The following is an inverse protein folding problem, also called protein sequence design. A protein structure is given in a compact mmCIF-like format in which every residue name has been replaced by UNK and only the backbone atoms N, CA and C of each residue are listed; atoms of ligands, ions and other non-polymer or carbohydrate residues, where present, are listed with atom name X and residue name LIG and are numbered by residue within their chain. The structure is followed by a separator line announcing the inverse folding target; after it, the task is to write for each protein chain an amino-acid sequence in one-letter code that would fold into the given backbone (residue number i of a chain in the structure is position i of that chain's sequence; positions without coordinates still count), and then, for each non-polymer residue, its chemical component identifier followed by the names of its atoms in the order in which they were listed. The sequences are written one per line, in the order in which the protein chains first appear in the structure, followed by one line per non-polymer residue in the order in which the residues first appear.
data_IF_012866901760
#
_entry.id   IF_012866901760
#
_cell.length_a   1.000
_cell.length_b   1.000
_cell.length_c   1.000
_cell.angle_alpha   90.00
_cell.angle_beta   90.00
_cell.angle_gamma   90.00
#
_symmetry.space_group_name_H-M   'P 1'
#
loop_
_entity.id
_entity.type
_entity.pdbx_description
1 polymer ?
#
# COMPACT_ATOMS: atom_id res chain seq x y z
N UNK A 1 -8.60 -13.41 -10.46
CA UNK A 1 -7.50 -13.62 -10.78
C UNK A 1 -7.33 -14.75 -10.03
N UNK A 2 -6.08 -15.83 -10.09
CA UNK A 2 -6.80 -16.89 -9.34
C UNK A 2 -5.52 -16.25 -8.70
N UNK A 3 -5.15 -17.54 -6.99
CA UNK A 3 -4.36 -17.27 -6.50
C UNK A 3 -3.94 -18.15 -6.45
N UNK A 4 -2.67 -18.67 -7.18
CA UNK A 4 -2.09 -19.86 -7.53
C UNK A 4 -1.70 -20.25 -6.47
N UNK A 5 -1.26 -19.56 -5.05
CA UNK A 5 -0.50 -20.07 -4.00
C UNK A 5 -1.81 -20.87 -3.13
N UNK A 6 -2.93 -20.58 -3.20
CA UNK A 6 -4.49 -20.81 -2.79
C UNK A 6 -4.52 -21.94 -3.19
N UNK A 7 -4.91 -21.97 -4.67
CA UNK A 7 -4.84 -23.24 -5.81
C UNK A 7 -4.24 -23.93 -5.37
N UNK A 8 -2.81 -24.44 -5.50
CA UNK A 8 -2.14 -25.21 -5.32
C UNK A 8 -2.00 -26.14 -3.66
N UNK A 9 -2.33 -25.03 -2.57
CA UNK A 9 -2.42 -25.61 -1.66
C UNK A 9 -3.86 -26.16 -1.38
N UNK A 10 -5.10 -25.94 -1.93
CA UNK A 10 -5.82 -26.31 -2.03
C UNK A 10 -6.19 -28.00 -2.99
N UNK A 11 -5.05 -27.96 -3.95
CA UNK A 11 -5.02 -29.65 -4.92
C UNK A 11 -4.64 -30.37 -4.12
N UNK A 12 -3.13 -29.72 -3.15
CA UNK A 12 -1.61 -30.99 -2.55
C UNK A 12 -2.99 -30.87 -0.76
N UNK A 13 -3.42 -30.26 -0.25
CA UNK A 13 -4.14 -30.58 0.94
C UNK A 13 -5.58 -31.62 0.46
N UNK A 14 -5.88 -31.18 -0.69
CA UNK A 14 -7.26 -32.50 -1.42
C UNK A 14 -6.45 -34.23 -1.37
N UNK A 15 -4.69 -34.01 -2.11
CA UNK A 15 -4.38 -35.34 -2.21
C UNK A 15 -3.74 -35.96 -1.09
N UNK A 16 -3.27 -34.95 0.00
CA UNK A 16 -3.20 -35.14 1.71
C UNK A 16 -4.52 -36.09 2.39
N UNK A 17 -5.42 -35.84 2.05
CA UNK A 17 -7.01 -35.95 2.68
C UNK A 17 -6.91 -37.62 2.06
N UNK A 18 -6.75 -37.70 0.65
CA UNK A 18 -6.60 -39.03 0.37
C UNK A 18 -6.06 -40.05 0.31
N UNK A 19 -4.41 -39.42 1.21
CA UNK A 19 -3.85 -40.26 2.66
C UNK A 19 -3.64 -40.45 3.76
N UNK A 20 -5.19 -39.68 4.28
CA UNK A 20 -5.58 -39.60 5.50
C UNK A 20 -4.83 -39.22 6.40
N UNK A 21 -3.60 -38.02 5.71
CA UNK A 21 -2.55 -36.85 6.74
C UNK A 21 -3.19 -35.45 6.85
N UNK A 22 -2.96 -35.11 8.31
CA UNK A 22 -3.59 -33.36 8.29
C UNK A 22 -2.25 -32.61 8.44
N UNK A 23 -1.99 -31.95 7.36
CA UNK A 23 -0.64 -31.08 7.66
C UNK A 23 -0.66 -29.75 7.18
N UNK A 24 -0.75 -28.89 7.26
CA UNK A 24 -0.05 -27.36 6.96
C UNK A 24 0.58 -27.19 5.59
N UNK A 25 0.23 -26.89 4.66
CA UNK A 25 0.29 -26.63 3.39
C UNK A 25 1.29 -25.38 3.13
N UNK A 26 2.10 -25.30 2.99
CA UNK A 26 3.28 -24.09 2.34
C UNK A 26 3.30 -23.81 1.17
N UNK A 27 2.96 -23.06 0.26
CA UNK A 27 3.65 -22.72 -1.03
C UNK A 27 3.83 -21.55 -1.44
N UNK A 28 5.13 -21.37 -2.17
CA UNK A 28 6.02 -20.72 -2.31
C UNK A 28 6.02 -20.09 -3.51
N UNK A 29 6.48 -18.76 -4.03
CA UNK A 29 7.20 -19.03 -5.47
C UNK A 29 8.79 -19.43 -5.65
N UNK A 30 8.95 -20.03 -6.61
CA UNK A 30 9.98 -21.05 -6.82
C UNK A 30 11.27 -19.60 -7.03
N UNK A 31 12.51 -20.10 -6.52
CA UNK A 31 13.66 -18.95 -6.87
C UNK A 31 14.26 -19.30 -7.97
N UNK A 32 13.75 -20.48 -8.63
CA UNK A 32 15.18 -20.72 -9.63
C UNK A 32 13.86 -21.70 -11.10
N UNK A 33 13.56 -20.77 -11.69
CA UNK A 33 13.11 -20.96 -12.88
C UNK A 33 13.16 -22.72 -13.44
N UNK A 34 14.04 -23.18 -12.93
CA UNK A 34 14.46 -24.46 -13.26
C UNK A 34 13.26 -25.84 -12.66
N UNK A 35 13.17 -24.94 -11.74
CA UNK A 35 12.24 -25.90 -10.33
C UNK A 35 10.46 -25.06 -10.96
N UNK A 36 10.37 -25.02 -11.60
CA UNK A 36 9.05 -24.18 -11.78
C UNK A 36 8.48 -23.02 -11.41
N UNK A 37 7.59 -22.50 -11.43
CA UNK A 37 6.67 -20.92 -11.17
C UNK A 37 6.29 -21.07 -9.36
N UNK A 38 5.91 -22.48 -8.86
CA UNK A 38 6.12 -22.53 -7.48
C UNK A 38 6.26 -23.65 -6.91
N UNK A 39 6.85 -23.87 -5.61
CA UNK A 39 7.03 -24.94 -4.65
C UNK A 39 6.63 -25.07 -3.37
N UNK A 40 6.42 -26.31 -3.31
CA UNK A 40 6.05 -26.48 -1.82
C UNK A 40 7.41 -27.82 -0.83
N UNK A 41 7.67 -27.52 -0.01
CA UNK A 41 8.60 -28.44 0.75
C UNK A 41 8.11 -29.64 2.02
N UNK A 42 6.40 -29.75 1.55
CA UNK A 42 5.64 -30.86 1.96
C UNK A 42 5.81 -32.29 2.54
N UNK A 43 6.27 -32.71 1.69
CA UNK A 43 6.92 -34.21 1.96
C UNK A 43 8.20 -34.12 2.76
N UNK A 44 9.16 -32.85 2.90
CA UNK A 44 10.44 -32.81 3.99
C UNK A 44 9.28 -33.17 5.03
N UNK A 45 8.68 -32.38 5.57
CA UNK A 45 7.82 -31.72 6.70
C UNK A 45 7.32 -33.04 6.96
N UNK A 46 6.90 -33.95 6.40
CA UNK A 46 5.89 -35.16 6.77
C UNK A 46 6.96 -36.07 7.10
N UNK A 47 8.13 -36.22 6.42
CA UNK A 47 9.45 -37.23 6.43
C UNK A 47 9.15 -37.78 7.79
N UNK A 48 9.58 -37.07 8.94
CA UNK A 48 9.28 -37.39 10.44
C UNK A 48 7.94 -38.39 10.73
N UNK A 49 7.31 -37.43 10.59
CA UNK A 49 6.10 -37.95 11.02
C UNK A 49 5.83 -39.44 10.72
N UNK A 50 5.78 -39.64 9.45
CA UNK A 50 5.56 -40.66 8.09
C UNK A 50 6.71 -42.46 8.08
N UNK A 51 8.16 -41.66 8.72
CA UNK A 51 9.07 -42.42 9.09
C UNK A 51 9.53 -42.66 7.41
N UNK A 52 9.34 -41.81 6.55
CA UNK A 52 9.98 -42.01 5.04
C UNK A 52 10.32 -41.52 4.58
N UNK A 53 11.27 -41.86 3.49
CA UNK A 53 11.85 -40.89 2.54
C UNK A 53 11.19 -39.98 1.91
N UNK A 54 11.22 -38.18 1.86
CA UNK A 54 10.77 -37.06 1.62
C UNK A 54 10.61 -37.26 -0.24
N UNK A 55 11.43 -37.98 -0.79
CA UNK A 55 11.60 -38.27 -2.24
C UNK A 55 10.11 -38.78 -2.80
N UNK A 56 10.00 -39.83 -1.39
CA UNK A 56 8.73 -41.22 -2.49
C UNK A 56 7.38 -40.52 -1.48
N UNK A 57 7.41 -39.76 -0.48
CA UNK A 57 6.33 -39.07 -0.09
C UNK A 57 5.91 -37.86 -1.09
N UNK A 58 6.91 -37.42 -1.64
CA UNK A 58 6.30 -36.34 -2.75
C UNK A 58 5.74 -36.78 -3.78
N UNK A 59 6.63 -38.34 -4.71
CA UNK A 59 6.07 -39.02 -5.54
C UNK A 59 4.71 -39.25 -4.95
N UNK A 60 4.42 -39.75 -3.98
CA UNK A 60 3.03 -40.32 -3.35
C UNK A 60 1.95 -39.17 -3.70
N UNK A 61 2.65 -37.91 -2.78
CA UNK A 61 1.67 -36.93 -3.70
C UNK A 61 0.99 -36.43 -4.40
N UNK A 62 2.41 -36.84 -5.45
CA UNK A 62 2.48 -36.06 -6.46
C UNK A 62 1.37 -36.95 -7.73
N UNK A 63 1.70 -38.16 -7.31
CA UNK A 63 1.18 -38.87 -7.84
C UNK A 63 -1.01 -38.60 -7.72
N UNK A 64 -1.72 -38.33 -6.48
CA UNK A 64 -2.52 -37.79 -6.51
C UNK A 64 -3.02 -36.51 -6.94
N UNK A 65 -2.28 -35.78 -7.20
CA UNK A 65 -2.29 -34.32 -7.54
C UNK A 65 -3.73 -34.10 -8.50
N UNK A 66 -4.46 -33.62 -8.37
CA UNK A 66 -5.74 -33.52 -9.67
C UNK A 66 -6.19 -32.05 -9.59
N UNK A 67 -5.61 -31.40 -11.01
CA UNK A 67 -5.29 -29.99 -11.23
C UNK A 67 -6.02 -30.05 -12.69
N UNK A 68 -6.61 -28.41 -12.81
CA UNK A 68 -6.68 -28.01 -14.58
C UNK A 68 -5.26 -28.00 -15.59
N UNK A 69 -5.18 -28.53 -16.19
CA UNK A 69 -4.12 -28.52 -17.19
C UNK A 69 -3.81 -26.94 -17.80
N UNK A 70 -5.33 -26.42 -17.84
CA UNK A 70 -5.40 -24.83 -18.47
C UNK A 70 -4.44 -24.28 -17.04
N UNK A 71 -4.33 -24.22 -16.00
CA UNK A 71 -3.90 -23.70 -14.73
C UNK A 71 -2.25 -24.19 -14.66
N UNK A 72 -2.28 -25.49 -14.29
CA UNK A 72 -1.17 -26.07 -14.09
C UNK A 72 -0.63 -26.88 -15.55
N UNK A 73 0.32 -26.72 -16.14
CA UNK A 73 1.01 -27.08 -17.10
C UNK A 73 1.53 -28.85 -17.02
N UNK A 74 2.56 -28.57 -15.73
CA UNK A 74 2.77 -30.27 -15.10
C UNK A 74 3.35 -29.64 -13.54
N UNK A 75 3.43 -30.82 -13.11
CA UNK A 75 4.39 -30.63 -11.77
C UNK A 75 5.51 -31.36 -12.06
N UNK A 76 6.14 -31.50 -10.91
CA UNK A 76 7.26 -32.80 -10.57
C UNK A 76 7.85 -32.65 -9.75
N UNK A 77 8.74 -33.74 -9.41
CA UNK A 77 9.64 -34.02 -8.11
C UNK A 77 10.75 -33.96 -8.05
N UNK A 78 11.63 -32.99 -7.21
CA UNK A 78 12.88 -32.60 -7.57
C UNK A 78 13.61 -32.79 -5.48
N UNK A 79 14.57 -33.90 -5.57
CA UNK A 79 15.41 -33.50 -4.47
C UNK A 79 15.42 -32.65 -3.18
N UNK A 80 15.60 -32.93 -2.77
CA UNK A 80 15.68 -34.16 -1.37
C UNK A 80 14.01 -34.39 -1.26
N UNK A 81 13.06 -33.81 -1.88
CA UNK A 81 11.71 -34.22 -1.96
C UNK A 81 10.45 -33.11 -2.25
N UNK A 82 10.79 -31.86 -2.59
CA UNK A 82 10.06 -30.83 -3.72
C UNK A 82 9.26 -31.31 -4.24
N UNK A 83 7.98 -30.43 -4.20
CA UNK A 83 7.35 -30.62 -5.61
C UNK A 83 6.86 -28.66 -6.10
N UNK A 84 7.34 -28.68 -7.55
CA UNK A 84 7.45 -27.97 -7.97
C UNK A 84 6.02 -27.82 -9.29
N UNK A 85 5.87 -26.61 -9.36
CA UNK A 85 4.64 -26.59 -10.16
C UNK A 85 4.49 -25.63 -11.57
N UNK A 86 4.36 -25.68 -12.71
CA UNK A 86 4.58 -25.02 -13.91
C UNK A 86 3.39 -24.37 -14.18
N UNK A 87 3.09 -22.94 -13.85
CA UNK A 87 2.11 -22.71 -14.39
C UNK A 87 1.84 -22.45 -15.94
N UNK A 88 0.17 -22.62 -16.34
CA UNK A 88 0.22 -22.73 -18.18
C UNK A 88 0.28 -21.61 -18.52
N UNK A 89 1.26 -21.92 -20.06
CA UNK A 89 1.29 -20.76 -20.91
C UNK A 89 0.03 -20.49 -21.32
N UNK A 90 -0.93 -21.15 -21.10
CA UNK A 90 -2.43 -21.00 -21.72
C UNK A 90 -3.16 -20.43 -20.75
N UNK A 91 -3.03 -20.51 -19.41
CA UNK A 91 -3.64 -19.55 -18.43
C UNK A 91 -2.85 -17.89 -18.74
N UNK A 92 -1.32 -17.92 -19.05
CA UNK A 92 -1.07 -16.37 -19.38
C UNK A 92 -2.00 -16.10 -20.43
N UNK A 93 -1.88 -16.37 -21.53
CA UNK A 93 -2.58 -15.76 -22.54
C UNK A 93 -3.86 -15.50 -22.74
N UNK A 94 -4.75 -16.28 -21.93
CA UNK A 94 -6.42 -15.86 -21.48
C UNK A 94 -6.43 -15.03 -20.62
N UNK A 95 -5.45 -14.75 -19.62
CA UNK A 95 -5.40 -13.37 -18.70
C UNK A 95 -5.07 -12.53 -19.29
N UNK A 96 -4.14 -12.29 -20.42
CA UNK A 96 -4.00 -11.18 -21.17
C UNK A 96 -5.57 -10.99 -22.14
N UNK A 97 -5.73 -11.53 -22.78
CA UNK A 97 -7.12 -11.40 -23.33
C UNK A 97 -8.33 -11.14 -22.05
N UNK A 98 -8.28 -11.55 -21.04
CA UNK A 98 -9.25 -10.87 -20.14
C UNK A 98 -9.15 -9.45 -19.64
N UNK A 99 -7.50 -9.29 -19.84
CA UNK A 99 -6.72 -7.73 -19.23
C UNK A 99 -7.43 -6.87 -19.84
N UNK A 100 -7.22 -7.21 -21.98
CA UNK A 100 -7.81 -6.29 -22.55
C UNK A 100 -9.09 -5.94 -22.62
N UNK A 101 -10.49 -7.30 -22.81
CA UNK A 101 -11.28 -6.98 -22.27
C UNK A 101 -12.29 -6.27 -21.22
N UNK A 102 -11.54 -6.37 -20.00
CA UNK A 102 -11.74 -5.39 -18.46
C UNK A 102 -11.38 -4.14 -18.79
N UNK A 103 -9.83 -4.20 -19.61
CA UNK A 103 -9.74 -2.64 -19.55
C UNK A 103 -9.28 -2.02 -18.75
N UNK A 104 -10.40 -0.92 -18.28
CA UNK A 104 -10.33 0.40 -16.92
C UNK A 104 -10.87 -0.42 -15.53
N UNK A 105 -11.64 -1.54 -16.04
CA UNK A 105 -12.10 -2.38 -14.62
C UNK A 105 -11.61 -3.37 -14.69
N UNK A 106 -10.18 -3.57 -14.96
CA UNK A 106 -9.95 -4.72 -15.05
C UNK A 106 -8.71 -4.60 -13.02
N UNK A 107 -9.14 -6.11 -12.09
CA UNK A 107 -8.59 -5.63 -11.39
C UNK A 107 -9.79 -4.99 -9.94
N UNK A 108 -10.79 -4.39 -10.19
CA UNK A 108 -11.35 -3.81 -9.57
C UNK A 108 -12.12 -5.17 -8.65
N UNK A 109 -12.73 -4.93 -7.41
CA UNK A 109 -13.14 -5.90 -6.67
C UNK A 109 -14.64 -4.91 -6.25
N UNK A 110 -15.39 -6.23 -5.27
CA UNK A 110 -16.45 -5.50 -4.70
C UNK A 110 -16.36 -5.60 -2.77
N UNK A 111 -14.64 -5.80 -2.33
CA UNK A 111 -14.90 -6.13 -1.19
C UNK A 111 -15.11 -5.12 -0.13
N UNK A 112 -15.04 -3.74 -0.76
CA UNK A 112 -15.58 -2.53 0.19
C UNK A 112 -16.92 -2.22 -0.19
N UNK A 113 -17.60 -2.92 -0.87
CA UNK A 113 -18.96 -2.87 -0.72
C UNK A 113 -19.68 -2.72 0.31
N UNK A 114 -20.79 -1.36 0.27
CA UNK A 114 -21.09 -0.79 1.38
C UNK A 114 -20.30 -0.61 2.99
N UNK A 115 -19.08 -0.26 2.55
CA UNK A 115 -18.18 0.03 3.66
C UNK A 115 -17.53 1.58 3.14
N UNK A 116 -17.30 2.41 4.04
CA UNK A 116 -16.84 3.57 4.05
C UNK A 116 -15.54 3.93 4.63
N UNK A 117 -14.32 4.96 4.07
CA UNK A 117 -13.25 4.86 4.33
C UNK A 117 -12.87 6.51 4.40
N UNK A 118 -12.06 6.89 5.38
CA UNK A 118 -12.03 7.97 5.27
C UNK A 118 -10.43 8.63 5.30
N UNK A 119 -10.22 8.95 4.11
CA UNK A 119 -8.45 9.36 3.97
C UNK A 119 -7.60 10.68 4.47
N UNK A 120 -7.30 10.62 6.02
CA UNK A 120 -6.50 11.90 5.66
C UNK A 120 -5.58 11.63 5.28
N UNK A 121 -5.15 13.26 4.70
CA UNK A 121 -3.43 13.32 4.54
C UNK A 121 -3.12 14.87 3.81
N UNK A 122 -1.82 14.76 3.81
CA UNK A 122 -1.26 16.59 3.84
C UNK A 122 -1.29 16.68 5.08
N UNK A 123 -2.61 17.42 5.61
CA UNK A 123 -2.42 18.52 6.71
C UNK A 123 -1.53 18.81 7.72
N UNK A 124 -1.02 19.90 6.85
CA UNK A 124 -0.19 20.49 6.72
C UNK A 124 -0.60 21.82 7.68
N UNK A 125 -0.14 21.82 8.69
CA UNK A 125 -0.37 23.63 9.73
C UNK A 125 -0.23 24.52 8.83
N UNK A 126 -0.87 25.76 8.29
CA UNK A 126 -0.30 27.05 7.58
C UNK A 126 0.36 27.76 8.36
N UNK A 127 1.69 27.52 8.60
CA UNK A 127 2.76 27.93 8.89
C UNK A 127 3.71 28.33 7.85
N UNK A 128 3.66 27.90 7.04
CA UNK A 128 4.58 28.25 6.18
C UNK A 128 4.44 27.22 4.65
N UNK A 129 5.35 27.13 3.83
CA UNK A 129 5.27 27.05 2.74
C UNK A 129 5.25 25.42 2.50
N UNK A 130 4.36 24.45 1.78
CA UNK A 130 4.38 23.13 1.63
C UNK A 130 5.75 22.70 1.05
N UNK A 131 6.15 21.42 1.91
CA UNK A 131 7.64 21.40 1.69
C UNK A 131 7.17 19.40 0.68
N UNK A 132 8.02 19.16 0.24
CA UNK A 132 8.53 17.92 -0.65
C UNK A 132 7.95 16.79 0.26
N UNK A 133 7.78 16.82 1.43
CA UNK A 133 7.38 15.92 2.16
C UNK A 133 5.71 15.45 2.41
N UNK A 134 4.91 17.12 2.52
CA UNK A 134 3.80 16.98 1.85
C UNK A 134 2.94 16.85 0.62
N UNK A 135 4.09 16.96 -0.33
CA UNK A 135 3.97 16.26 -1.44
C UNK A 135 3.96 14.64 -1.46
N UNK A 136 4.35 14.22 -0.86
CA UNK A 136 4.64 13.05 -1.17
C UNK A 136 4.03 11.92 0.03
N UNK A 137 3.08 13.14 1.02
CA UNK A 137 1.95 12.47 1.52
C UNK A 137 0.71 12.70 0.53
N UNK A 138 0.90 13.43 0.06
CA UNK A 138 -0.55 14.27 -0.90
C UNK A 138 -0.47 12.88 -2.20
N UNK A 139 0.91 12.59 -3.01
CA UNK A 139 0.54 11.65 -3.47
C UNK A 139 0.31 10.21 -3.28
N UNK A 140 1.05 10.01 -1.77
CA UNK A 140 0.40 8.45 -1.27
C UNK A 140 -0.74 8.46 -0.75
N UNK A 141 -1.64 9.67 0.28
CA UNK A 141 -2.74 9.33 0.15
C UNK A 141 -3.91 9.37 -0.65
N UNK A 142 -3.51 10.19 -1.87
CA UNK A 142 -4.54 9.90 -3.25
C UNK A 142 -4.46 8.79 -4.12
N UNK A 143 -3.23 8.03 -3.71
CA UNK A 143 -3.29 7.06 -4.27
C UNK A 143 -4.12 5.89 -3.53
N UNK A 144 -3.83 6.31 -1.75
CA UNK A 144 -4.67 4.86 -1.08
C UNK A 144 -6.04 5.27 -1.35
N UNK A 145 -7.00 6.40 -1.28
CA UNK A 145 -7.68 6.43 -1.43
C UNK A 145 -7.94 5.59 -3.09
N UNK A 146 -7.37 5.97 -4.32
CA UNK A 146 -7.97 5.66 -5.84
C UNK A 146 -8.18 3.95 -5.25
N UNK A 147 -7.08 3.45 -4.72
CA UNK A 147 -6.95 2.02 -4.47
C UNK A 147 -8.22 1.41 -4.14
N UNK A 148 -9.00 2.47 -2.98
CA UNK A 148 -10.04 1.87 -2.18
C UNK A 148 -11.39 1.70 -2.71
N UNK A 149 -11.15 3.31 -3.57
CA UNK A 149 -12.50 3.58 -4.57
C UNK A 149 -12.34 2.60 -5.43
N UNK A 150 -11.22 1.62 -6.22
CA UNK A 150 -11.22 0.77 -7.30
C UNK A 150 -11.78 -0.51 -6.54
N UNK A 151 -11.89 -0.89 -5.03
CA UNK A 151 -12.05 -1.76 -4.43
C UNK A 151 -13.96 -1.73 -4.06
N UNK A 152 -14.20 -0.58 -4.44
CA UNK A 152 -15.74 -0.18 -4.37
C UNK A 152 -15.90 -0.31 -2.85
N UNK A 153 -14.96 0.97 -2.13
CA UNK A 153 -15.08 1.80 -1.10
C UNK A 153 -16.13 3.09 -1.08
N UNK A 154 -16.24 3.62 -0.19
CA UNK A 154 -16.85 4.78 -0.36
C UNK A 154 -16.07 6.06 -0.02
N UNK A 155 -14.94 6.60 -0.55
CA UNK A 155 -13.73 7.32 0.18
C UNK A 155 -14.44 8.78 0.18
N UNK A 156 -14.35 9.17 1.61
CA UNK A 156 -13.80 10.49 1.72
C UNK A 156 -12.39 10.89 1.69
N UNK A 157 -12.25 11.94 0.99
CA UNK A 157 -10.47 12.39 1.16
C UNK A 157 -10.67 13.36 2.34
N UNK A 158 -10.06 13.71 3.31
CA UNK A 158 -10.13 14.53 4.45
C UNK A 158 -8.60 15.57 4.30
N UNK A 159 -8.70 16.82 4.61
CA UNK A 159 -7.94 17.68 4.71
C UNK A 159 -8.02 18.65 6.04
N UNK A 160 -7.29 18.24 7.23
CA UNK A 160 -7.46 18.97 8.52
C UNK A 160 -6.62 20.19 8.63
N UNK A 161 -7.42 21.11 8.32
CA UNK A 161 -6.71 22.47 8.36
C UNK A 161 -6.83 22.92 10.28
N UNK A 162 -5.48 23.19 10.64
CA UNK A 162 -5.48 23.52 11.78
C UNK A 162 -5.08 25.50 12.08
N UNK A 163 -5.78 25.84 11.79
CA UNK A 163 -5.84 26.69 12.25
C UNK A 163 -5.85 27.85 13.77
N UNK A 164 -5.82 27.16 14.62
CA UNK A 164 -5.94 27.77 16.08
C UNK A 164 -4.23 27.23 16.77
N UNK A 165 -4.25 27.60 17.93
CA UNK A 165 -3.77 27.31 18.99
C UNK A 165 -2.11 28.06 19.12
N UNK A 166 -0.88 27.18 19.59
CA UNK A 166 0.34 28.21 19.79
C UNK A 166 0.76 28.39 18.64
N UNK A 167 0.78 27.29 17.43
CA UNK A 167 1.55 27.68 16.60
C UNK A 167 1.01 29.00 15.21
N UNK A 168 -0.45 28.91 15.54
CA UNK A 168 -1.52 29.96 14.86
C UNK A 168 -0.64 31.39 15.76
N UNK A 169 -0.57 31.45 16.30
CA UNK A 169 -0.37 32.84 17.58
C UNK A 169 1.18 33.36 17.18
N UNK A 170 1.65 32.23 17.12
CA UNK A 170 3.46 32.30 16.76
C UNK A 170 3.36 32.65 15.48
N UNK A 171 2.90 32.77 14.72
CA UNK A 171 2.55 33.33 13.31
C UNK A 171 2.24 34.54 13.20
N UNK A 172 0.89 34.91 13.95
CA UNK A 172 0.93 36.39 14.04
C UNK A 172 1.37 37.39 14.53
N UNK A 173 1.88 36.69 15.32
CA UNK A 173 2.98 37.62 16.20
C UNK A 173 4.49 37.94 15.42
N UNK A 174 4.89 36.62 14.77
CA UNK A 174 5.74 37.06 13.73
C UNK A 174 5.47 37.85 13.05
N UNK A 175 4.18 38.23 11.94
CA UNK A 175 3.88 39.23 10.95
C UNK A 175 3.81 40.44 11.27
N UNK A 176 3.27 40.50 12.32
CA UNK A 176 3.04 41.68 13.39
C UNK A 176 4.22 42.07 13.58
N UNK A 177 5.51 41.38 14.29
CA UNK A 177 6.47 42.31 14.20
C UNK A 177 7.23 43.04 12.78
N UNK A 178 7.10 41.75 12.19
CA UNK A 178 7.39 42.59 10.57
C UNK A 178 6.81 43.85 10.25
N UNK A 179 5.44 43.75 10.21
CA UNK A 179 4.63 44.42 9.73
C UNK A 179 4.68 45.85 10.54
N UNK A 180 4.77 46.00 12.28
CA UNK A 180 5.49 46.79 12.92
C UNK A 180 6.92 47.70 12.56
N UNK A 181 7.78 46.89 12.05
CA UNK A 181 9.12 47.24 11.76
C UNK A 181 9.41 48.08 10.51
N UNK A 182 7.81 46.96 9.59
CA UNK A 182 7.76 48.14 8.27
C UNK A 182 7.19 49.40 8.20
N UNK A 183 6.61 49.91 9.44
CA UNK A 183 5.87 51.73 9.66
C UNK A 183 6.70 52.40 10.58
N UNK A 184 7.91 51.79 11.25
CA UNK A 184 8.70 52.33 12.02
C UNK A 184 8.64 52.11 12.93
N UNK A 185 7.71 51.39 14.01
CA UNK A 185 7.69 50.82 14.80
C UNK A 185 8.28 49.75 15.72
N UNK A 186 8.79 49.73 16.47
CA UNK A 186 9.68 48.87 17.34
C UNK A 186 8.31 47.46 18.06
N UNK A 187 8.40 46.42 17.43
CA UNK A 187 8.07 45.32 18.24
C UNK A 187 9.05 44.41 18.11
N UNK A 188 8.82 43.69 19.41
CA UNK A 188 10.09 42.72 19.93
C UNK A 188 9.67 41.33 19.20
N UNK A 189 10.18 40.52 18.17
CA UNK A 189 10.61 39.30 17.76
C UNK A 189 10.14 38.39 18.54
N UNK A 190 9.32 37.54 18.08
CA UNK A 190 8.78 36.46 18.97
C UNK A 190 10.51 35.37 18.86
N UNK A 191 10.87 34.95 20.12
CA UNK A 191 11.70 33.86 20.31
C UNK A 191 11.67 32.55 19.31
N UNK A 192 10.91 31.84 19.30
CA UNK A 192 10.29 31.17 18.69
C UNK A 192 9.52 31.48 17.28
N UNK A 193 9.65 32.61 16.82
CA UNK A 193 8.88 33.34 15.89
C UNK A 193 9.54 32.22 14.58
N UNK A 194 8.48 32.43 13.51
CA UNK A 194 8.83 32.00 12.23
C UNK A 194 9.61 33.32 11.64
N UNK A 195 10.87 32.44 10.75
CA UNK A 195 12.14 33.82 10.46
C UNK A 195 11.93 34.23 8.85
N UNK A 196 11.32 33.44 7.59
CA UNK A 196 11.52 32.86 6.55
C UNK A 196 10.60 34.43 5.90
N UNK A 197 11.01 33.91 4.95
CA UNK A 197 10.95 35.33 3.52
C UNK A 197 9.33 35.61 3.38
N UNK A 198 8.33 34.22 3.44
CA UNK A 198 7.32 34.75 3.44
C UNK A 198 6.54 35.38 3.93
N UNK A 199 7.02 35.51 5.30
CA UNK A 199 6.38 36.14 7.12
C UNK A 199 6.25 37.58 6.48
N UNK A 200 8.24 37.95 5.95
CA UNK A 200 7.99 39.71 5.01
C UNK A 200 7.05 39.83 3.98
N UNK A 201 6.83 38.86 2.95
CA UNK A 201 6.25 38.88 1.65
C UNK A 201 4.78 39.35 2.74
N UNK A 202 4.04 38.73 3.22
CA UNK A 202 2.63 38.55 4.13
C UNK A 202 2.50 40.16 5.08
N UNK A 203 3.57 40.34 5.63
CA UNK A 203 3.67 42.23 6.19
C UNK A 203 3.65 42.82 5.25
N UNK A 204 4.76 42.98 4.49
CA UNK A 204 4.26 43.93 3.31
C UNK A 204 2.82 44.19 2.35
N UNK A 205 1.89 42.69 2.49
CA UNK A 205 0.69 43.00 1.62
C UNK A 205 -0.10 43.54 2.32
N UNK A 206 -0.04 43.26 4.22
CA UNK A 206 -0.62 43.52 4.64
C UNK A 206 -0.31 45.48 5.09
N UNK A 207 0.85 45.34 5.22
CA UNK A 207 0.93 46.90 4.97
C UNK A 207 0.42 47.91 3.66
N UNK A 208 0.18 47.19 2.42
CA UNK A 208 0.40 47.83 1.28
C UNK A 208 -1.10 47.88 1.45
N UNK A 209 -2.18 47.18 1.81
CA UNK A 209 -3.65 46.73 2.14
C UNK A 209 -4.02 47.84 3.07
N UNK A 210 -3.63 47.70 4.21
CA UNK A 210 -4.12 49.05 5.72
C UNK A 210 -3.46 49.88 5.66
N UNK A 211 -2.29 50.03 5.37
CA UNK A 211 -1.52 51.01 5.53
C UNK A 211 -0.68 51.25 7.06
N UNK A 212 -1.05 51.77 7.44
CA UNK A 212 -0.76 52.23 8.71
C UNK A 212 -1.62 51.96 10.21
N UNK A 213 -3.18 51.49 9.69
CA UNK A 213 -4.14 51.32 10.29
C UNK A 213 -4.62 50.45 11.36
N UNK A 214 -3.79 49.18 11.21
CA UNK A 214 -4.02 48.51 11.91
C UNK A 214 -3.27 48.94 13.84
N UNK A 215 -2.70 49.14 13.37
CA UNK A 215 -1.89 50.41 14.76
C UNK A 215 -2.73 50.27 15.94
N UNK A 216 -3.72 51.41 15.58
CA UNK A 216 -4.68 51.65 16.34
C UNK A 216 -5.98 50.50 17.01
N UNK A 217 -5.66 49.20 17.05
CA UNK A 217 -6.23 48.21 17.13
C UNK A 217 -5.17 46.84 18.11
N UNK A 218 -4.45 47.31 18.39
CA UNK A 218 -2.91 46.42 19.03
C UNK A 218 -2.92 46.91 20.71
#
# INVERSE_FOLDING_TARGET
MIDFKQYINEIISNALTELDIQSNVVVEKSSNPNFGDYSTNIALSLAKQLKNNPLEIAKNIGSLLKYDNEIISEHSVSKPGFLNFHISDNYYQKTISKIISASESYGMTTIGKNKTANVEFVSANPTGPLTVGHGRQAVLGDTIANILEWHNYKVTREYYYNDAGRQMRILGESVAARYFNLIGKEYKFPEDGYKGEYIISIANEIKNKHGEELEKNS
#
